data_IF_254109961867
#
_entry.id   IF_254109961867
#
_cell.length_a   1.000
_cell.length_b   1.000
_cell.length_c   1.000
_cell.angle_alpha   90.00
_cell.angle_beta   90.00
_cell.angle_gamma   90.00
#
_symmetry.space_group_name_H-M   'P 1'
#
loop_
_entity.id
_entity.type
_entity.pdbx_description
1 polymer ?
#
# COMPACT_ATOMS: atom_id res chain seq x y z
N UNK A 1 4.61 27.94 7.69
CA UNK A 1 3.28 26.38 7.65
C UNK A 1 4.94 25.38 8.13
N UNK A 2 4.92 24.69 9.47
CA UNK A 2 5.79 23.81 9.80
C UNK A 2 5.39 22.87 9.00
N UNK A 3 6.62 22.37 7.61
CA UNK A 3 6.31 20.81 7.29
C UNK A 3 6.70 19.76 8.28
N UNK A 4 5.43 19.21 7.84
CA UNK A 4 5.43 17.94 9.16
C UNK A 4 6.42 17.24 8.73
N UNK A 5 7.27 16.68 9.99
CA UNK A 5 8.25 15.11 9.29
C UNK A 5 7.68 14.09 8.85
N UNK A 6 8.12 13.70 7.34
CA UNK A 6 7.41 12.53 7.02
C UNK A 6 8.08 11.55 7.59
N UNK A 7 7.44 10.65 7.71
CA UNK A 7 8.49 8.98 8.33
C UNK A 7 9.45 8.79 7.34
N UNK A 8 8.77 8.40 5.97
CA UNK A 8 10.16 8.54 4.84
C UNK A 8 9.47 8.99 3.28
N UNK A 9 9.73 8.91 2.87
CA UNK A 9 9.61 9.61 1.30
C UNK A 9 8.73 8.67 0.41
N UNK A 10 9.21 7.82 0.15
CA UNK A 10 8.81 6.33 -0.37
C UNK A 10 9.41 5.48 1.28
N UNK A 11 7.55 4.24 0.87
CA UNK A 11 8.47 2.97 1.96
C UNK A 11 7.77 1.74 0.91
N UNK A 12 8.50 0.58 0.74
CA UNK A 12 8.55 -0.56 -0.03
C UNK A 12 8.47 -1.43 1.16
N UNK A 13 7.02 -2.64 1.23
CA UNK A 13 6.59 -3.64 1.83
C UNK A 13 6.35 -4.71 1.32
N UNK A 14 6.05 -6.19 1.32
CA UNK A 14 5.64 -7.53 0.69
C UNK A 14 4.13 -7.39 1.24
N UNK A 15 3.17 -7.60 0.84
CA UNK A 15 1.47 -7.83 1.27
C UNK A 15 0.51 -6.83 1.96
N UNK A 16 1.95 -5.69 2.71
CA UNK A 16 1.36 -4.45 3.42
C UNK A 16 1.80 -3.27 3.08
N UNK A 17 0.99 -1.97 3.31
CA UNK A 17 1.54 -0.59 3.36
C UNK A 17 1.90 -0.35 4.36
N UNK A 18 2.96 0.50 4.19
CA UNK A 18 3.43 1.47 5.37
C UNK A 18 3.62 3.01 5.00
N UNK A 19 2.47 3.20 6.48
CA UNK A 19 2.52 5.02 6.14
C UNK A 19 3.91 5.98 6.05
N UNK A 20 3.70 6.83 4.75
CA UNK A 20 4.98 7.28 5.00
C UNK A 20 4.66 8.65 5.72
N UNK A 21 3.86 8.91 6.09
CA UNK A 21 3.86 9.89 7.09
C UNK A 21 4.11 9.67 8.66
N UNK A 22 3.55 8.00 9.02
CA UNK A 22 3.13 7.99 10.49
C UNK A 22 4.38 6.29 10.94
N UNK A 23 4.43 6.16 9.77
CA UNK A 23 5.48 4.26 9.78
C UNK A 23 4.61 3.08 10.32
N UNK A 24 3.18 3.60 10.06
CA UNK A 24 2.30 2.66 10.68
C UNK A 24 2.23 1.83 9.83
N UNK A 25 2.01 0.41 9.72
CA UNK A 25 2.40 -1.03 8.39
C UNK A 25 0.80 -1.45 8.87
N UNK A 26 0.08 -1.45 7.95
CA UNK A 26 -1.26 -2.40 7.69
C UNK A 26 -1.47 -3.22 6.91
N UNK A 27 -2.56 -3.77 6.53
CA UNK A 27 -2.95 -4.89 5.83
C UNK A 27 -2.88 -4.10 4.18
N UNK A 28 -1.94 -4.90 3.24
CA UNK A 28 -2.34 -3.99 2.05
C UNK A 28 -3.51 -4.63 1.34
N UNK A 29 -3.78 -5.49 1.31
CA UNK A 29 -4.98 -6.02 0.57
C UNK A 29 -6.22 -5.58 1.10
N UNK A 30 -6.15 -5.30 1.68
CA UNK A 30 -8.05 -4.96 2.82
C UNK A 30 -7.68 -3.12 2.69
N UNK A 31 -6.54 -2.60 2.52
CA UNK A 31 -6.54 -1.25 1.88
C UNK A 31 -6.61 -0.96 0.73
N UNK A 32 -6.34 -1.78 -0.20
CA UNK A 32 -6.60 -1.60 -1.81
C UNK A 32 -8.12 -2.43 -1.87
N UNK A 33 -8.67 -2.89 -0.87
CA UNK A 33 -9.84 -3.95 -0.97
C UNK A 33 -9.76 -4.65 -2.42
N UNK A 34 -9.18 -5.44 -2.41
CA UNK A 34 -8.62 -5.80 -3.38
C UNK A 34 -8.62 -5.38 -4.90
N UNK A 35 -8.84 -4.23 -5.11
CA UNK A 35 -8.60 -3.45 -6.40
C UNK A 35 -6.82 -2.99 -6.72
N UNK A 36 -6.67 -3.61 -7.68
CA UNK A 36 -5.00 -3.97 -7.99
C UNK A 36 -5.23 -2.50 -8.90
N UNK A 37 -5.51 -1.92 -9.46
CA UNK A 37 -5.93 -1.11 -10.08
C UNK A 37 -5.83 0.56 -9.16
N UNK A 38 -5.62 0.26 -7.60
CA UNK A 38 -5.89 1.32 -6.59
C UNK A 38 -4.85 2.47 -6.84
N UNK A 39 -5.00 3.61 -7.09
CA UNK A 39 -3.85 4.22 -6.59
C UNK A 39 -3.58 5.18 -5.22
N UNK A 40 -4.71 4.80 -4.57
CA UNK A 40 -4.38 5.54 -3.22
C UNK A 40 -5.57 5.09 -2.01
N UNK A 41 -4.60 4.91 -0.95
CA UNK A 41 -5.06 4.34 0.31
C UNK A 41 -4.78 5.60 1.54
N UNK A 42 -5.63 5.31 2.45
CA UNK A 42 -5.59 5.45 3.66
C UNK A 42 -5.16 5.09 4.73
N UNK A 43 -4.08 5.28 5.50
CA UNK A 43 -3.65 5.31 6.79
C UNK A 43 -4.97 5.24 7.69
N UNK A 44 -4.91 4.00 8.49
CA UNK A 44 -5.88 3.93 9.01
C UNK A 44 -5.93 4.51 10.85
N UNK A 45 -4.15 4.48 11.25
CA UNK A 45 -3.66 5.21 12.25
C UNK A 45 -3.72 6.77 12.70
N UNK A 46 -3.54 7.28 10.90
CA UNK A 46 -3.35 8.97 11.10
C UNK A 46 -3.70 9.32 10.08
N UNK A 47 -5.24 8.95 9.60
CA UNK A 47 -5.97 9.09 8.11
C UNK A 47 -5.43 10.12 7.26
N UNK A 48 -4.16 10.16 7.18
CA UNK A 48 -3.86 10.45 5.99
C UNK A 48 -3.57 9.58 4.25
N UNK A 49 -4.48 10.31 3.39
CA UNK A 49 -4.07 9.86 2.21
C UNK A 49 -2.64 9.53 1.72
N UNK A 50 -2.65 8.90 1.10
CA UNK A 50 -1.47 8.58 0.07
C UNK A 50 -1.37 7.82 -1.36
N UNK A 51 -0.17 7.92 -2.19
CA UNK A 51 -0.54 7.12 -3.32
C UNK A 51 0.17 5.42 -3.11
N UNK A 52 -0.53 4.87 -3.50
CA UNK A 52 0.23 3.27 -3.13
C UNK A 52 0.65 2.67 -4.97
N UNK A 53 1.42 2.21 -5.19
CA UNK A 53 1.80 1.92 -6.35
C UNK A 53 1.98 -0.15 -5.97
N UNK A 54 1.09 -0.71 -6.58
CA UNK A 54 0.31 -2.44 -6.41
C UNK A 54 1.69 -2.95 -7.44
N UNK A 55 2.57 -3.73 -7.03
CA UNK A 55 2.87 -5.12 -8.10
C UNK A 55 2.34 -6.32 -8.12
N UNK A 56 1.79 -6.90 -9.08
CA UNK A 56 1.46 -8.24 -8.82
C UNK A 56 1.64 -8.91 -9.84
N UNK A 57 2.14 -10.27 -9.42
CA UNK A 57 2.63 -11.57 -10.76
C UNK A 57 1.84 -12.74 -10.22
N UNK A 58 0.89 -13.20 -11.45
CA UNK A 58 0.20 -14.38 -11.60
C UNK A 58 0.51 -15.26 -12.62
N UNK A 59 0.94 -16.40 -12.73
CA UNK A 59 1.20 -17.66 -13.23
C UNK A 59 0.28 -18.36 -12.95
N UNK A 60 -0.52 -18.85 -14.70
CA UNK A 60 -1.67 -19.53 -14.94
C UNK A 60 -0.99 -20.73 -15.40
N UNK A 61 -1.11 -22.16 -14.86
CA UNK A 61 -1.11 -23.13 -15.20
C UNK A 61 -2.56 -24.03 -16.71
N UNK A 62 -2.27 -25.00 -16.78
CA UNK A 62 -3.28 -25.66 -17.65
C UNK A 62 -3.69 -26.65 -16.51
N UNK A 63 -4.77 -26.88 -16.38
CA UNK A 63 -5.47 -27.96 -15.41
C UNK A 63 -5.89 -29.42 -16.29
N UNK A 64 -5.54 -29.29 -17.07
CA UNK A 64 -5.13 -30.66 -17.69
C UNK A 64 -4.36 -30.29 -19.37
N UNK A 65 -3.54 -31.80 -19.32
CA UNK A 65 -2.45 -31.64 -20.41
C UNK A 65 -1.93 -30.87 -21.54
#
# INVERSE_FOLDING_TARGET
>A
MSKKKLFSEETTMIDNCQCVYCGHVFNGRDACNADMDRQTVTCPKCSKRMFVMISVEYTCQPIED
#
